data_IF_968941115074
#
_entry.id   IF_968941115074
#
_cell.length_a   1.000
_cell.length_b   1.000
_cell.length_c   1.000
_cell.angle_alpha   90.00
_cell.angle_beta   90.00
_cell.angle_gamma   90.00
#
_symmetry.space_group_name_H-M   'P 1'
#
loop_
_entity.id
_entity.type
_entity.pdbx_description
1 polymer ?
#
# COMPACT_ATOMS: atom_id res chain seq x y z
N UNK A 1 -8.14 -48.46 -12.77
CA UNK A 1 -7.52 -48.28 -11.61
C UNK A 1 -6.45 -47.31 -11.39
N UNK A 2 -6.65 -46.19 -11.02
CA UNK A 2 -5.72 -45.17 -10.81
C UNK A 2 -4.45 -45.22 -9.54
N UNK A 3 -3.45 -45.73 -10.32
CA UNK A 3 -2.24 -45.42 -9.61
C UNK A 3 -1.96 -44.26 -8.47
N UNK A 4 -2.47 -44.54 -7.28
CA UNK A 4 -2.64 -43.87 -6.62
C UNK A 4 -0.88 -43.42 -5.99
N UNK A 5 0.05 -43.13 -6.58
CA UNK A 5 1.50 -42.60 -6.03
C UNK A 5 1.22 -41.31 -4.72
N UNK A 6 1.50 -42.70 -3.29
CA UNK A 6 1.91 -42.03 -2.20
C UNK A 6 2.88 -41.32 -2.58
N UNK A 7 2.86 -39.95 -2.73
CA UNK A 7 3.88 -39.20 -2.21
C UNK A 7 4.39 -39.02 -1.04
N UNK A 8 5.52 -39.65 -1.19
CA UNK A 8 6.56 -39.72 0.32
C UNK A 8 6.83 -38.58 0.73
N UNK A 9 5.86 -38.11 2.35
CA UNK A 9 6.07 -36.91 2.86
C UNK A 9 7.38 -37.48 3.30
N UNK A 10 8.83 -36.73 2.98
CA UNK A 10 9.93 -36.58 4.17
C UNK A 10 10.01 -35.82 4.56
N UNK A 11 10.35 -36.30 6.42
CA UNK A 11 10.51 -35.25 7.63
C UNK A 11 11.64 -34.27 7.07
N UNK A 12 11.75 -32.91 7.94
CA UNK A 12 12.73 -31.80 7.54
C UNK A 12 13.94 -31.95 8.51
N UNK A 13 14.73 -32.93 7.95
CA UNK A 13 15.92 -33.27 8.68
C UNK A 13 17.19 -33.21 8.53
N UNK A 14 17.09 -32.59 7.47
CA UNK A 14 18.31 -31.95 6.70
C UNK A 14 19.46 -30.47 6.69
N UNK A 15 19.88 -30.19 7.33
CA UNK A 15 20.81 -28.71 6.78
C UNK A 15 20.28 -27.84 5.80
N UNK A 16 20.17 -28.55 5.03
CA UNK A 16 19.40 -28.30 3.75
C UNK A 16 17.93 -27.70 3.67
N UNK A 17 16.98 -28.80 4.68
CA UNK A 17 15.37 -28.18 5.05
C UNK A 17 15.78 -27.10 5.98
N UNK A 18 16.69 -26.79 6.84
CA UNK A 18 16.77 -25.96 8.07
C UNK A 18 17.08 -24.61 6.92
N UNK A 19 17.90 -24.62 5.93
CA UNK A 19 18.39 -23.42 5.45
C UNK A 19 17.18 -23.04 4.31
N UNK A 20 16.59 -23.76 3.57
CA UNK A 20 14.96 -23.83 2.84
C UNK A 20 14.18 -22.56 3.40
N UNK A 21 13.89 -23.42 5.12
CA UNK A 21 12.52 -22.82 6.24
C UNK A 21 13.72 -21.65 6.42
N UNK A 22 14.39 -21.35 6.73
CA UNK A 22 15.12 -20.08 6.85
C UNK A 22 15.06 -19.03 5.62
N UNK A 23 15.21 -19.14 4.37
CA UNK A 23 15.12 -18.64 3.59
C UNK A 23 13.45 -18.52 2.92
N UNK A 24 12.80 -19.29 3.75
CA UNK A 24 11.06 -19.56 3.20
C UNK A 24 10.39 -18.22 4.13
N UNK A 25 11.10 -17.94 5.67
CA UNK A 25 10.75 -17.10 6.62
C UNK A 25 11.24 -15.74 5.98
N UNK A 26 12.18 -15.44 5.32
CA UNK A 26 13.07 -13.98 5.12
C UNK A 26 12.04 -13.66 3.63
N UNK A 27 11.75 -14.63 2.76
CA UNK A 27 10.86 -14.28 1.88
C UNK A 27 9.46 -14.08 2.11
N UNK A 28 8.79 -14.48 3.29
CA UNK A 28 7.56 -14.09 4.01
C UNK A 28 7.64 -12.52 4.69
N UNK A 29 8.99 -12.38 5.18
CA UNK A 29 9.01 -10.95 6.12
C UNK A 29 9.20 -10.32 4.71
N UNK A 30 10.01 -10.08 4.17
CA UNK A 30 10.22 -9.34 2.93
C UNK A 30 8.87 -8.94 2.11
N UNK A 31 8.04 -10.09 2.15
CA UNK A 31 6.63 -9.90 1.42
C UNK A 31 6.10 -8.95 1.81
N UNK A 32 5.81 -9.22 3.56
CA UNK A 32 5.02 -8.25 4.02
C UNK A 32 5.28 -6.98 4.27
N UNK A 33 6.88 -6.73 4.23
CA UNK A 33 7.27 -5.42 4.35
C UNK A 33 6.85 -4.29 3.05
N UNK A 34 6.98 -5.41 1.55
CA UNK A 34 6.73 -4.60 0.53
C UNK A 34 5.09 -4.52 0.35
N UNK A 35 4.71 -5.59 1.14
CA UNK A 35 2.91 -4.95 1.44
C UNK A 35 2.60 -3.72 2.32
N UNK A 36 3.07 -3.74 3.03
CA UNK A 36 3.12 -2.87 3.83
C UNK A 36 3.69 -1.11 3.74
N UNK A 37 5.00 -1.12 2.39
CA UNK A 37 4.98 0.09 1.87
C UNK A 37 4.19 0.09 0.35
N UNK A 38 3.47 -1.04 0.37
CA UNK A 38 2.33 -0.67 -0.61
C UNK A 38 1.21 0.07 -0.31
N UNK A 39 0.48 -0.67 0.93
CA UNK A 39 -0.94 -0.21 1.77
C UNK A 39 -0.34 1.23 2.25
N UNK A 40 0.85 1.69 3.02
CA UNK A 40 1.03 3.15 3.21
C UNK A 40 1.20 4.03 1.83
N UNK A 41 1.62 3.91 1.22
CA UNK A 41 1.53 4.17 -0.88
C UNK A 41 -0.16 4.44 -1.20
N UNK A 42 -0.35 3.80 -0.76
CA UNK A 42 -1.70 3.79 -1.40
C UNK A 42 -2.60 4.31 -0.70
N UNK A 43 -2.54 4.48 0.76
CA UNK A 43 -3.58 4.88 1.84
C UNK A 43 -3.56 5.82 2.70
N UNK A 44 -1.70 6.93 2.59
CA UNK A 44 -1.21 7.60 3.64
C UNK A 44 -0.12 8.94 2.69
N UNK A 45 1.05 7.95 2.36
CA UNK A 45 1.91 8.69 1.51
C UNK A 45 1.41 9.30 0.31
N UNK A 46 0.82 8.40 -0.40
CA UNK A 46 0.30 8.76 -1.78
C UNK A 46 -0.38 10.28 -2.05
N UNK A 47 -1.72 9.75 -0.93
CA UNK A 47 -2.29 11.26 -0.97
C UNK A 47 -1.96 12.25 -0.27
N UNK A 48 -1.12 12.21 1.02
CA UNK A 48 -0.14 13.47 1.09
C UNK A 48 0.53 13.94 -0.02
N UNK A 49 1.58 13.32 -0.69
CA UNK A 49 2.24 13.63 -1.82
C UNK A 49 1.20 14.07 -2.83
N UNK A 50 0.38 13.92 -3.10
CA UNK A 50 -0.65 14.63 -4.33
C UNK A 50 -0.84 16.07 -3.56
N UNK A 51 -1.50 15.48 -2.37
CA UNK A 51 -1.90 17.02 -1.65
C UNK A 51 -1.09 18.27 -1.37
N UNK A 52 -0.35 17.92 -1.46
CA UNK A 52 1.89 18.65 -1.64
C UNK A 52 1.53 19.67 -2.40
N UNK A 53 1.60 18.21 -3.76
CA UNK A 53 1.57 18.79 -5.39
C UNK A 53 0.41 19.82 -5.45
N UNK A 54 -1.04 19.38 -5.17
CA UNK A 54 -1.77 20.72 -5.50
C UNK A 54 -1.81 21.66 -4.93
N UNK A 55 -1.47 21.93 -3.70
CA UNK A 55 -0.92 22.82 -2.74
C UNK A 55 -0.16 23.89 -3.47
N UNK A 56 1.30 23.09 -3.86
CA UNK A 56 2.32 23.83 -4.85
C UNK A 56 1.57 23.99 -6.10
N UNK A 57 1.24 23.76 -6.95
CA UNK A 57 1.10 24.08 -8.39
C UNK A 57 -0.24 24.23 -8.09
N UNK A 58 -1.06 24.63 -7.82
CA UNK A 58 -2.26 24.77 -7.73
C UNK A 58 -3.71 24.78 -8.71
N UNK A 59 -4.38 24.36 -9.45
CA UNK A 59 -5.62 24.79 -10.30
C UNK A 59 -5.54 24.62 -12.00
N UNK A 60 -3.68 24.10 -11.75
CA UNK A 60 -3.41 24.29 -13.43
C UNK A 60 -3.42 23.39 -13.61
N UNK A 61 -4.57 22.92 -14.35
CA UNK A 61 -4.43 21.47 -15.03
C UNK A 61 -5.55 22.34 -16.53
N UNK A 62 -4.97 22.20 -17.58
CA UNK A 62 -5.89 22.63 -18.75
C UNK A 62 -5.71 20.69 -19.26
N UNK A 63 -5.43 19.88 -18.36
CA UNK A 63 -6.31 18.50 -18.60
C UNK A 63 -6.60 18.21 -17.25
N UNK A 64 -8.26 18.78 -17.39
CA UNK A 64 -9.21 18.67 -16.14
C UNK A 64 -9.69 17.09 -16.29
N UNK A 65 -9.53 16.45 -17.08
CA UNK A 65 -10.53 14.97 -17.57
C UNK A 65 -9.47 13.56 -17.16
N UNK A 66 -8.20 13.98 -16.69
CA UNK A 66 -7.48 12.93 -16.39
C UNK A 66 -7.25 13.86 -14.26
N UNK A 67 -7.20 15.14 -14.24
CA UNK A 67 -6.76 15.62 -13.20
C UNK A 67 -8.34 15.38 -12.37
N UNK A 68 -9.46 15.64 -13.04
CA UNK A 68 -10.89 15.64 -11.94
C UNK A 68 -11.51 14.19 -11.50
N UNK A 69 -10.96 12.91 -12.13
CA UNK A 69 -10.80 11.83 -11.51
C UNK A 69 -9.91 11.78 -10.00
N UNK A 70 -9.09 12.64 -10.21
CA UNK A 70 -8.25 12.02 -9.27
C UNK A 70 -8.20 13.10 -7.77
N UNK A 71 -8.58 14.70 -7.93
CA UNK A 71 -9.33 15.32 -7.54
C UNK A 71 -10.75 15.39 -7.02
N UNK A 72 -11.63 14.72 -7.14
CA UNK A 72 -12.52 13.96 -6.82
C UNK A 72 -12.18 13.38 -5.45
N UNK A 73 -11.68 12.10 -5.74
CA UNK A 73 -10.95 11.11 -5.11
C UNK A 73 -10.12 12.14 -3.53
N UNK A 74 -9.49 12.85 -3.68
CA UNK A 74 -9.19 13.79 -2.84
C UNK A 74 -9.92 15.06 -2.25
N UNK A 75 -10.76 15.49 -2.77
CA UNK A 75 -11.76 16.35 -2.17
C UNK A 75 -12.74 15.50 -1.30
N UNK A 76 -13.04 14.66 -1.68
CA UNK A 76 -13.64 13.48 -1.01
C UNK A 76 -12.96 12.79 0.57
N UNK A 77 -11.79 13.49 0.65
CA UNK A 77 -11.13 13.25 1.80
C UNK A 77 -11.05 14.05 2.54
N UNK A 78 -12.00 15.65 2.09
CA UNK A 78 -11.36 17.02 3.47
C UNK A 78 -12.17 16.38 4.94
N UNK A 79 -12.37 14.93 4.97
CA UNK A 79 -12.79 14.45 6.69
C UNK A 79 -11.86 13.20 6.95
N UNK A 80 -10.81 13.31 6.13
CA UNK A 80 -9.75 12.44 7.14
C UNK A 80 -9.35 12.62 8.19
N UNK A 81 -9.01 12.01 9.80
CA UNK A 81 -8.70 12.29 10.68
C UNK A 81 -7.21 13.01 10.55
N UNK A 82 -6.95 14.01 10.92
CA UNK A 82 -5.58 14.86 11.37
C UNK A 82 -5.13 14.09 12.55
N UNK A 83 -4.46 12.54 12.04
CA UNK A 83 -3.92 11.84 13.40
C UNK A 83 -2.68 12.61 13.17
N UNK A 84 -2.12 12.79 14.56
CA UNK A 84 -0.78 13.07 15.14
C UNK A 84 0.27 11.96 14.18
N UNK A 85 1.30 12.37 14.23
CA UNK A 85 2.62 11.35 13.70
C UNK A 85 2.86 10.27 14.72
N UNK A 86 2.74 10.27 16.09
CA UNK A 86 2.63 9.17 16.72
C UNK A 86 0.93 8.10 16.22
N UNK A 87 -0.35 8.99 15.97
CA UNK A 87 -1.62 7.97 16.20
C UNK A 87 -1.33 7.27 14.72
N UNK A 88 -0.44 8.33 13.71
CA UNK A 88 -0.02 7.17 12.53
C UNK A 88 0.66 5.99 12.82
N UNK A 89 1.77 6.17 13.67
CA UNK A 89 2.69 5.54 13.62
C UNK A 89 2.43 4.24 14.67
N UNK A 90 1.21 4.60 15.80
CA UNK A 90 0.35 3.47 16.17
C UNK A 90 -0.33 2.77 15.67
N UNK A 91 -1.34 3.15 14.10
CA UNK A 91 -2.34 2.97 12.93
C UNK A 91 -1.19 1.72 12.19
N UNK A 92 0.10 2.37 11.68
CA UNK A 92 0.99 1.56 11.42
C UNK A 92 1.35 0.40 11.58
N UNK A 93 1.82 0.44 13.10
CA UNK A 93 2.43 -1.13 13.75
C UNK A 93 1.31 -1.55 14.19
N UNK A 94 0.55 -1.44 14.18
CA UNK A 94 -1.25 -2.21 14.63
C UNK A 94 -1.27 -3.00 12.83
N UNK A 95 -1.21 -2.29 11.85
CA UNK A 95 -1.71 -2.97 10.53
C UNK A 95 -0.88 -3.76 10.32
N UNK A 96 0.60 -3.47 9.92
CA UNK A 96 1.92 -4.09 9.91
C UNK A 96 1.85 -5.45 10.65
N UNK A 97 1.16 -5.75 11.73
CA UNK A 97 1.49 -6.70 12.45
C UNK A 97 0.11 -7.92 12.23
N UNK A 98 -1.12 -7.02 11.65
CA UNK A 98 -2.26 -7.98 10.94
C UNK A 98 -2.01 -8.24 10.24
N UNK A 99 -1.27 -7.75 8.49
CA UNK A 99 -0.82 -7.66 7.49
C UNK A 99 -0.03 -9.46 7.64
N UNK A 100 1.08 -9.73 8.60
CA UNK A 100 1.57 -10.68 8.48
C UNK A 100 1.24 -11.68 9.01
N UNK A 101 -0.52 -11.80 9.80
CA UNK A 101 -1.14 -12.71 10.01
C UNK A 101 -2.62 -13.06 9.27
N UNK A 102 -2.46 -12.49 8.34
CA UNK A 102 -4.25 -12.55 8.00
C UNK A 102 -3.72 -11.98 6.54
N UNK A 103 -2.93 -11.39 5.77
CA UNK A 103 -2.89 -11.32 4.63
C UNK A 103 -2.96 -12.43 3.68
N UNK A 104 -3.68 -12.43 2.32
CA UNK A 104 -4.29 -13.63 1.82
C UNK A 104 -2.68 -14.31 0.53
N UNK A 105 -1.60 -13.18 0.65
CA UNK A 105 -0.37 -13.66 -0.39
C UNK A 105 0.58 -14.17 1.22
N UNK A 106 0.22 -13.70 2.52
CA UNK A 106 1.52 -13.51 3.54
C UNK A 106 1.28 -14.98 4.19
N UNK A 107 0.21 -14.96 4.38
CA UNK A 107 -0.39 -16.15 5.44
C UNK A 107 -2.06 -16.48 4.98
N UNK A 108 -1.80 -17.27 3.85
CA UNK A 108 -2.75 -18.22 3.36
C UNK A 108 -4.34 -18.51 4.29
N UNK A 109 -3.22 -19.26 4.52
CA UNK A 109 -4.06 -20.14 6.50
C UNK A 109 -4.45 -19.47 7.29
N UNK A 110 -3.70 -17.96 7.40
CA UNK A 110 -4.58 -17.03 8.50
C UNK A 110 -5.81 -16.34 7.74
N UNK A 111 -5.51 -16.23 6.56
CA UNK A 111 -6.64 -15.44 5.76
C UNK A 111 -7.94 -16.49 5.54
N UNK A 112 -7.92 -17.33 5.79
CA UNK A 112 -8.97 -18.66 6.12
C UNK A 112 -9.66 -18.78 6.81
N UNK A 113 -8.89 -18.27 7.78
CA UNK A 113 -9.36 -18.47 9.38
C UNK A 113 -9.91 -17.31 10.01
N UNK A 114 -9.89 -16.41 9.52
CA UNK A 114 -10.85 -14.73 9.79
C UNK A 114 -12.16 -15.09 9.27
N UNK A 115 -12.43 -15.47 7.86
CA UNK A 115 -13.63 -15.42 7.13
C UNK A 115 -13.89 -14.98 6.34
N UNK A 116 -14.67 -14.68 5.94
CA UNK A 116 -15.23 -13.51 5.06
C UNK A 116 -15.68 -12.07 5.53
N UNK A 117 -14.75 -10.72 5.19
CA UNK A 117 -14.98 -9.55 5.57
C UNK A 117 -14.17 -8.98 6.57
N UNK A 118 -13.32 -10.12 7.64
CA UNK A 118 -12.45 -9.42 8.35
C UNK A 118 -11.21 -8.36 8.14
N UNK A 119 -10.94 -9.05 7.20
CA UNK A 119 -9.92 -8.40 6.16
C UNK A 119 -10.29 -6.98 5.67
N UNK A 120 -11.46 -7.01 4.96
CA UNK A 120 -11.81 -5.55 4.49
C UNK A 120 -11.92 -4.81 5.70
N UNK A 121 -12.30 -5.32 6.50
CA UNK A 121 -12.51 -4.03 7.76
C UNK A 121 -11.37 -3.68 8.37
N UNK A 122 -10.10 -4.28 8.14
CA UNK A 122 -8.74 -4.10 8.69
C UNK A 122 -8.46 -3.07 7.38
N UNK A 123 -8.72 -3.43 6.21
CA UNK A 123 -8.22 -2.82 4.99
C UNK A 123 -8.83 -0.56 5.28
N UNK A 124 -10.15 -0.81 5.81
CA UNK A 124 -11.15 0.06 5.76
C UNK A 124 -10.37 0.76 6.67
N UNK A 125 -10.04 0.20 8.31
CA UNK A 125 -9.55 0.70 9.52
C UNK A 125 -8.28 1.24 9.10
N UNK A 126 -7.70 0.61 8.40
CA UNK A 126 -6.18 1.24 8.19
C UNK A 126 -6.73 2.98 7.26
N UNK A 127 -7.37 2.34 6.09
CA UNK A 127 -7.28 3.78 5.19
C UNK A 127 -8.19 4.78 6.02
N UNK A 128 -9.08 4.41 7.02
CA UNK A 128 -9.51 5.70 7.82
C UNK A 128 -8.42 5.97 8.81
N UNK A 129 -7.47 5.77 9.31
CA UNK A 129 -7.14 5.94 10.52
C UNK A 129 -7.34 5.49 11.18
N UNK A 130 -8.38 4.65 11.96
CA UNK A 130 -9.06 4.09 12.78
C UNK A 130 -8.93 2.97 13.75
N UNK A 131 -7.59 3.75 14.37
CA UNK A 131 -6.79 2.77 15.65
C UNK A 131 -8.17 1.81 16.68
N UNK A 132 -8.73 2.16 17.03
CA UNK A 132 -9.50 1.58 17.63
C UNK A 132 -10.48 0.01 17.23
N UNK A 133 -10.52 0.43 15.68
CA UNK A 133 -11.64 -0.71 15.13
C UNK A 133 -9.78 -1.65 14.50
N UNK A 134 -8.93 -0.86 14.64
CA UNK A 134 -7.63 -1.62 14.29
C UNK A 134 -7.02 -2.54 15.62
N UNK A 135 -7.34 -2.09 17.04
CA UNK A 135 -7.04 -2.92 17.86
C UNK A 135 -8.05 -4.00 18.17
N UNK A 136 -9.54 -4.08 18.21
CA UNK A 136 -10.53 -4.46 17.46
C UNK A 136 -10.40 -5.34 16.75
N UNK A 137 -9.89 -5.74 15.51
CA UNK A 137 -9.49 -6.40 14.56
C UNK A 137 -8.36 -7.38 15.09
N UNK A 138 -7.11 -6.49 15.99
CA UNK A 138 -6.41 -7.43 16.55
C UNK A 138 -6.62 -8.59 17.02
N UNK A 139 -7.32 -7.70 18.22
CA UNK A 139 -7.77 -8.77 19.10
C UNK A 139 -8.84 -10.04 18.73
N UNK A 140 -9.64 -10.40 17.52
CA UNK A 140 -10.32 -10.60 16.60
C UNK A 140 -9.37 -11.63 16.38
N UNK A 141 -8.50 -11.43 15.57
CA UNK A 141 -7.55 -12.41 14.93
C UNK A 141 -6.99 -13.04 15.83
N UNK A 142 -6.03 -12.30 16.74
CA UNK A 142 -4.93 -12.86 17.75
C UNK A 142 -6.04 -14.45 18.39
N UNK A 143 -7.45 -13.83 19.05
CA UNK A 143 -8.23 -15.25 19.26
C UNK A 143 -8.44 -16.58 18.03
N UNK A 144 -8.66 -16.25 16.76
CA UNK A 144 -8.80 -17.12 15.82
C UNK A 144 -7.17 -17.97 15.20
N UNK A 145 -6.16 -16.92 14.90
CA UNK A 145 -5.23 -17.40 14.51
C UNK A 145 -3.92 -17.65 15.91
N UNK A 146 -4.03 -19.48 15.87
CA UNK A 146 -2.98 -19.80 16.41
C UNK A 146 -1.73 -20.31 15.61
N UNK A 147 -0.70 -19.44 15.91
CA UNK A 147 -0.02 -19.14 15.36
C UNK A 147 0.46 -20.15 13.59
N UNK A 148 0.27 -19.77 12.38
CA UNK A 148 0.42 -20.69 11.21
C UNK A 148 1.91 -21.39 11.44
N UNK A 149 1.51 -22.51 11.11
CA UNK A 149 2.01 -23.26 11.16
C UNK A 149 3.51 -23.50 10.12
N UNK A 150 4.63 -23.72 9.71
CA UNK A 150 5.54 -24.14 8.84
C UNK A 150 4.80 -25.22 8.05
N UNK A 151 4.94 -25.22 6.76
CA UNK A 151 4.73 -26.76 6.45
C UNK A 151 5.81 -28.09 6.95
N UNK A 152 5.48 -28.62 7.44
CA UNK A 152 6.28 -30.39 8.21
C UNK A 152 7.15 -30.68 7.33
N UNK A 153 6.78 -30.91 5.97
CA UNK A 153 7.56 -31.62 4.81
C UNK A 153 7.85 -30.96 3.94
N UNK A 154 9.38 -31.40 3.12
CA UNK A 154 10.35 -30.64 2.22
C UNK A 154 9.29 -30.10 0.88
N UNK A 155 8.81 -31.29 0.58
CA UNK A 155 8.00 -30.89 -0.97
C UNK A 155 6.96 -29.54 -0.34
N UNK A 156 6.19 -29.52 0.54
CA UNK A 156 4.81 -28.55 1.11
C UNK A 156 5.89 -27.31 1.28
N UNK A 157 7.27 -27.20 1.48
CA UNK A 157 8.24 -26.23 1.94
C UNK A 157 8.78 -26.01 0.88
N UNK A 158 9.61 -26.49 -0.49
CA UNK A 158 9.78 -25.83 -1.23
C UNK A 158 8.40 -25.30 -2.41
N UNK A 159 7.65 -25.84 -2.24
CA UNK A 159 6.00 -25.52 -3.11
C UNK A 159 5.69 -23.80 -2.25
N UNK A 160 5.76 -24.01 -0.94
CA UNK A 160 5.19 -22.06 -0.04
C UNK A 160 6.27 -21.31 0.02
N UNK A 161 8.03 -21.86 -0.64
CA UNK A 161 9.29 -21.05 -0.71
C UNK A 161 9.35 -20.46 -2.13
N UNK A 162 8.71 -21.18 -3.65
CA UNK A 162 8.42 -21.04 -4.61
C UNK A 162 7.45 -20.11 -4.57
N UNK A 163 6.11 -20.09 -3.64
CA UNK A 163 4.89 -19.52 -4.26
C UNK A 163 5.74 -17.87 -2.90
N UNK A 164 6.52 -17.93 -2.21
CA UNK A 164 7.01 -16.82 -1.82
C UNK A 164 7.47 -15.87 -2.27
N UNK A 165 8.25 -16.23 -3.11
CA UNK A 165 8.94 -15.75 -4.45
C UNK A 165 8.46 -15.29 -5.24
N UNK A 166 7.37 -15.90 -6.18
CA UNK A 166 6.73 -15.20 -6.94
C UNK A 166 6.31 -13.93 -6.25
N UNK A 167 5.05 -13.84 -5.11
CA UNK A 167 4.82 -13.01 -4.94
C UNK A 167 5.73 -11.64 -4.56
N UNK A 168 6.77 -12.13 -3.64
CA UNK A 168 7.72 -11.14 -4.18
C UNK A 168 7.95 -10.29 -4.80
N UNK A 169 8.38 -10.83 -5.84
CA UNK A 169 8.46 -10.48 -7.61
C UNK A 169 7.49 -9.92 -7.67
N UNK A 170 6.19 -10.17 -7.67
CA UNK A 170 5.04 -9.54 -7.71
C UNK A 170 5.03 -8.50 -7.38
N UNK A 171 4.79 -8.13 -5.77
CA UNK A 171 4.75 -6.83 -4.84
C UNK A 171 5.85 -6.10 -5.08
N UNK A 172 7.66 -6.24 -5.59
CA UNK A 172 8.42 -5.76 -6.24
C UNK A 172 7.82 -4.63 -7.38
N UNK A 173 7.78 -5.54 -8.18
CA UNK A 173 7.22 -4.74 -10.04
C UNK A 173 5.94 -3.82 -9.22
N UNK A 174 4.91 -3.82 -8.46
CA UNK A 174 3.41 -3.16 -8.05
C UNK A 174 4.29 -1.99 -7.72
N UNK A 175 5.42 -2.16 -6.90
CA UNK A 175 5.84 -0.80 -6.12
C UNK A 175 6.58 -0.02 -6.96
N UNK A 176 7.55 -0.56 -8.03
CA UNK A 176 8.55 -0.24 -9.13
C UNK A 176 7.59 0.64 -9.45
N UNK A 177 6.13 0.07 -10.70
CA UNK A 177 5.48 0.88 -11.35
C UNK A 177 4.38 1.83 -10.70
N UNK A 178 4.32 1.81 -8.87
CA UNK A 178 3.64 2.95 -8.36
C UNK A 178 5.14 4.27 -8.24
N UNK A 179 5.92 3.76 -7.82
CA UNK A 179 7.32 5.24 -7.92
C UNK A 179 7.04 5.69 -9.06
N UNK A 180 6.91 4.96 -9.97
CA UNK A 180 6.87 5.82 -11.30
C UNK A 180 5.81 6.73 -11.70
N UNK A 181 4.26 6.19 -11.13
CA UNK A 181 3.21 6.88 -11.15
C UNK A 181 3.03 8.29 -10.30
N UNK A 182 2.17 9.67 -10.64
CA UNK A 182 1.29 10.13 -9.74
C UNK A 182 1.19 9.66 -8.63
N UNK A 183 1.39 9.96 -7.09
CA UNK A 183 2.04 11.61 -7.46
C UNK A 183 3.84 11.46 -6.77
N UNK A 184 4.19 9.83 -7.12
CA UNK A 184 5.37 9.53 -6.39
C UNK A 184 6.82 10.05 -7.24
N UNK A 185 6.55 9.93 -8.34
CA UNK A 185 7.16 10.45 -9.80
C UNK A 185 7.51 11.90 -9.56
N UNK A 186 6.68 12.64 -8.77
CA UNK A 186 7.08 14.35 -8.15
C UNK A 186 7.79 14.32 -6.94
N UNK A 187 7.82 12.98 -6.30
CA UNK A 187 8.24 13.46 -5.05
C UNK A 187 9.80 14.14 -5.16
N UNK A 188 11.00 13.95 -5.63
CA UNK A 188 12.03 15.06 -5.80
C UNK A 188 11.45 16.48 -6.37
N UNK A 189 11.03 16.28 -7.06
CA UNK A 189 10.53 17.87 -7.93
C UNK A 189 9.81 18.29 -6.48
N UNK A 190 8.91 17.92 -5.71
CA UNK A 190 8.08 18.22 -4.52
C UNK A 190 9.08 18.72 -3.00
N UNK A 191 10.21 18.30 -3.14
CA UNK A 191 10.96 18.36 -2.14
C UNK A 191 11.94 19.16 -2.45
N UNK A 192 11.98 19.64 -3.76
CA UNK A 192 12.88 21.27 -4.31
C UNK A 192 12.21 22.15 -3.82
N UNK A 193 12.63 23.75 -3.05
CA UNK A 193 12.48 24.28 -2.93
C UNK A 193 12.15 25.20 -3.78
N UNK A 194 13.21 25.58 -4.47
CA UNK A 194 13.41 26.40 -5.95
C UNK A 194 12.49 26.05 -7.12
N UNK A 195 12.09 24.68 -7.11
CA UNK A 195 11.17 24.26 -8.34
C UNK A 195 10.19 24.66 -7.66
N UNK A 196 9.82 24.48 -6.52
CA UNK A 196 8.15 24.73 -6.19
C UNK A 196 8.20 26.29 -6.22
N UNK A 197 8.91 27.29 -6.00
CA UNK A 197 9.28 28.54 -5.88
C UNK A 197 8.79 28.98 -7.51
N UNK A 198 9.44 28.67 -8.48
CA UNK A 198 9.52 28.58 -9.93
C UNK A 198 7.68 28.48 -10.37
N UNK A 199 7.60 26.84 -10.12
CA UNK A 199 5.75 26.81 -10.21
C UNK A 199 5.06 27.95 -9.66
N UNK A 200 4.94 28.27 -8.65
CA UNK A 200 4.18 29.07 -7.50
C UNK A 200 4.16 30.67 -8.94
N UNK A 201 5.55 31.16 -9.16
CA UNK A 201 5.39 32.19 -9.84
C UNK A 201 4.90 31.63 -11.31
N UNK A 202 5.35 31.07 -11.94
CA UNK A 202 4.41 30.75 -13.35
C UNK A 202 3.28 30.45 -12.90
N UNK A 203 2.54 30.02 -12.00
CA UNK A 203 0.86 30.32 -11.89
C UNK A 203 0.53 31.10 -11.95
N UNK A 204 1.42 31.95 -11.27
CA UNK A 204 0.72 33.96 -10.84
C UNK A 204 0.60 34.25 -12.44
N UNK A 205 1.88 33.90 -12.96
CA UNK A 205 1.84 35.10 -14.72
C UNK A 205 0.26 34.27 -15.25
N UNK A 206 0.16 32.96 -15.09
CA UNK A 206 -0.76 32.32 -16.29
C UNK A 206 -2.27 32.91 -15.81
N UNK A 207 -2.49 32.97 -14.58
CA UNK A 207 -3.54 33.18 -13.77
C UNK A 207 -3.93 34.86 -14.03
N UNK A 208 -3.01 35.84 -14.12
CA UNK A 208 -3.06 37.71 -14.49
C UNK A 208 -3.23 37.15 -16.57
N UNK A 209 -2.83 35.95 -16.90
CA UNK A 209 -3.15 36.33 -18.49
C UNK A 209 -4.34 35.81 -18.82
N UNK A 210 -4.71 34.90 -18.08
CA UNK A 210 -6.51 34.44 -18.23
C UNK A 210 -7.10 35.25 -18.16
N UNK A 211 -7.22 35.94 -16.72
CA UNK A 211 -7.89 37.00 -16.15
C UNK A 211 -7.88 38.13 -17.50
N UNK A 212 -7.25 38.86 -17.61
CA UNK A 212 -7.02 39.52 -18.89
C UNK A 212 -7.15 39.64 -20.41
N UNK A 213 -7.19 37.82 -20.47
CA UNK A 213 -7.96 37.50 -21.64
C UNK A 213 -9.58 37.59 -21.55
N UNK A 214 -9.87 37.46 -20.39
CA UNK A 214 -10.86 36.91 -20.26
C UNK A 214 -12.01 38.38 -20.23
N UNK A 215 -11.39 39.95 -19.65
CA UNK A 215 -11.81 41.01 -19.26
C UNK A 215 -11.66 42.07 -21.27
N UNK A 216 -10.52 41.17 -21.73
CA UNK A 216 -10.69 41.58 -23.31
C UNK A 216 -11.97 41.38 -24.03
N UNK A 217 -12.26 39.75 -23.40
CA UNK A 217 -13.62 39.35 -24.86
C UNK A 217 -14.88 39.89 -23.80
N UNK A 218 -14.95 40.10 -22.99
CA UNK A 218 -16.00 41.43 -22.10
C UNK A 218 -15.92 42.52 -22.75
N UNK A 219 -15.06 43.23 -23.22
CA UNK A 219 -14.75 44.13 -23.65
C UNK A 219 -15.34 44.60 -25.00
N UNK A 220 -15.16 43.51 -25.91
CA UNK A 220 -15.73 43.06 -27.03
C UNK A 220 -16.75 42.54 -27.47
N UNK A 221 -18.01 42.47 -26.46
CA UNK A 221 -19.05 41.75 -26.52
C UNK A 221 -20.29 42.93 -25.57
#
# INVERSE_FOLDING_TARGET
MPDTIQQIRLPLDTPADHELHVASRALRDRLAHALAIEYDWRYHDGPEWAARYWQAVGDLAPDATQAAGALHTLLARKDWPRLTKTETDDVRTIFRSLLVLVHPEVAPDGYLKIGDGLWQRIVRAFRGGDRSALVTAWSETRTLIRMARWPADRLSLQREHARLARACNAADRRLETMAQSFPFNMRDKLADPAWLARQRIANTQNMRRAGADNDRAAVVS
#
